data_IF_995011766990
#
_entry.id   IF_995011766990
#
_cell.length_a   1.000
_cell.length_b   1.000
_cell.length_c   1.000
_cell.angle_alpha   90.00
_cell.angle_beta   90.00
_cell.angle_gamma   90.00
#
_symmetry.space_group_name_H-M   'P 1'
#
loop_
_entity.id
_entity.type
_entity.pdbx_description
1 polymer ?
#
# COMPACT_ATOMS: atom_id res chain seq x y z
N UNK A 1 -18.51 15.12 34.70
CA UNK A 1 -17.40 15.13 35.08
C UNK A 1 -16.93 16.46 33.83
N UNK A 2 -17.00 17.91 34.46
CA UNK A 2 -16.98 19.20 33.41
C UNK A 2 -15.26 19.22 33.54
N UNK A 3 -14.79 18.72 32.30
CA UNK A 3 -13.25 19.13 32.62
C UNK A 3 -13.55 20.90 31.56
N UNK A 4 -13.09 21.71 32.01
CA UNK A 4 -13.01 23.05 32.24
C UNK A 4 -12.09 23.00 30.72
N UNK A 5 -12.81 23.81 29.55
CA UNK A 5 -12.14 24.35 28.68
C UNK A 5 -11.04 25.04 28.47
N UNK A 6 -11.04 25.35 29.50
CA UNK A 6 -9.24 26.19 29.64
C UNK A 6 -7.94 25.34 30.40
N UNK A 7 -8.62 24.35 30.65
CA UNK A 7 -7.58 23.64 31.26
C UNK A 7 -7.46 22.48 29.87
N UNK A 8 -8.62 22.35 29.09
CA UNK A 8 -7.82 21.59 27.45
C UNK A 8 -6.72 22.55 26.87
N UNK A 9 -7.41 23.91 26.08
CA UNK A 9 -6.48 24.42 25.80
C UNK A 9 -4.86 24.48 26.19
N UNK A 10 -4.76 24.53 27.21
CA UNK A 10 -3.33 24.60 28.32
C UNK A 10 -2.90 23.34 27.91
N UNK A 11 -3.04 22.13 27.91
CA UNK A 11 -2.54 20.90 27.59
C UNK A 11 -2.17 21.22 26.36
N UNK A 12 -2.97 21.55 24.95
CA UNK A 12 -2.52 21.45 23.76
C UNK A 12 -1.32 22.23 23.12
N UNK A 13 -1.52 23.45 24.12
CA UNK A 13 -0.42 24.66 23.78
C UNK A 13 1.58 24.00 24.74
N UNK A 14 1.71 23.31 25.65
CA UNK A 14 2.35 22.65 26.28
C UNK A 14 3.22 21.61 25.56
N UNK A 15 2.67 20.83 24.47
CA UNK A 15 3.34 19.75 23.36
C UNK A 15 4.12 21.07 22.72
N UNK A 16 3.70 22.18 22.11
CA UNK A 16 4.61 23.23 21.33
C UNK A 16 5.87 23.65 21.89
N UNK A 17 6.46 23.68 22.91
CA UNK A 17 7.41 23.90 23.98
C UNK A 17 8.72 23.41 23.53
N UNK A 18 7.91 21.66 23.95
CA UNK A 18 9.31 20.71 23.92
C UNK A 18 9.32 19.60 22.87
N UNK A 19 8.65 20.16 21.93
CA UNK A 19 8.42 19.24 20.81
C UNK A 19 9.56 19.08 19.85
N UNK A 20 10.49 19.02 19.98
CA UNK A 20 11.19 18.40 18.45
C UNK A 20 11.04 16.94 18.02
N UNK A 21 9.38 17.13 18.25
CA UNK A 21 8.51 15.79 17.32
C UNK A 21 8.67 16.26 15.48
N UNK A 22 9.44 15.91 15.29
CA UNK A 22 9.66 15.91 13.69
C UNK A 22 8.43 15.21 13.56
N UNK A 23 6.40 14.90 13.04
CA UNK A 23 5.84 14.80 13.12
C UNK A 23 6.51 13.73 11.09
N UNK A 24 7.31 13.38 10.98
CA UNK A 24 7.13 12.27 9.86
C UNK A 24 6.20 11.86 9.22
N UNK A 25 5.33 12.14 8.77
CA UNK A 25 4.59 11.32 7.61
C UNK A 25 4.87 11.12 6.68
N UNK A 26 5.80 9.83 6.49
CA UNK A 26 6.25 8.92 5.35
C UNK A 26 5.22 8.83 4.47
N UNK A 27 4.98 9.78 3.84
CA UNK A 27 4.58 9.88 2.78
C UNK A 27 5.61 9.18 1.69
N UNK A 28 5.59 8.10 1.31
CA UNK A 28 6.87 7.32 0.45
C UNK A 28 6.93 7.95 -0.64
N UNK A 29 7.03 9.40 -0.90
CA UNK A 29 7.93 10.30 -1.74
C UNK A 29 9.18 10.22 -2.68
N UNK A 30 9.46 8.93 -3.58
CA UNK A 30 10.49 8.17 -4.32
C UNK A 30 11.85 9.31 -3.81
N UNK A 31 12.85 9.22 -3.15
CA UNK A 31 14.09 9.73 -3.10
C UNK A 31 15.27 8.12 -4.16
N UNK A 32 16.27 8.82 -3.86
CA UNK A 32 17.13 7.85 -5.44
C UNK A 32 17.04 6.64 -4.72
N UNK A 33 16.62 6.04 -3.40
CA UNK A 33 17.15 4.78 -3.18
C UNK A 33 15.49 4.28 -2.64
N UNK A 34 14.20 4.53 -2.90
CA UNK A 34 13.33 3.50 -2.38
C UNK A 34 13.90 2.36 -2.98
N UNK A 35 13.25 0.83 -2.07
CA UNK A 35 13.72 -0.32 -3.04
C UNK A 35 12.36 -0.51 -4.18
N UNK A 36 12.47 -0.22 -5.03
CA UNK A 36 11.16 -0.87 -6.44
C UNK A 36 11.13 -2.29 -5.77
N UNK A 37 9.26 -2.16 -5.66
CA UNK A 37 8.54 -3.21 -4.91
C UNK A 37 8.90 -4.25 -6.13
N UNK A 38 9.59 -5.43 -5.74
CA UNK A 38 9.91 -6.73 -6.70
C UNK A 38 8.90 -7.99 -6.64
N UNK A 39 8.80 -8.94 -6.99
CA UNK A 39 8.03 -10.00 -7.11
C UNK A 39 9.12 -11.05 -7.25
N UNK A 40 10.05 -11.80 -5.99
CA UNK A 40 10.77 -13.06 -6.05
C UNK A 40 9.95 -14.16 -6.11
N UNK A 41 8.66 -14.07 -5.38
CA UNK A 41 7.96 -15.43 -5.69
C UNK A 41 6.68 -15.30 -5.87
N UNK A 42 5.95 -16.32 -6.74
CA UNK A 42 4.36 -15.77 -7.00
C UNK A 42 3.53 -16.68 -6.18
N UNK A 43 2.21 -16.42 -5.97
CA UNK A 43 1.32 -17.07 -5.70
C UNK A 43 1.01 -18.82 -6.81
N UNK A 44 0.72 -19.53 -5.68
CA UNK A 44 1.22 -20.67 -6.05
C UNK A 44 -0.43 -21.31 -6.43
N UNK A 45 -1.69 -20.73 -6.09
CA UNK A 45 -2.82 -20.68 -6.06
C UNK A 45 -3.46 -20.08 -7.01
N UNK A 46 -4.61 -20.19 -7.80
CA UNK A 46 -5.22 -19.15 -8.15
C UNK A 46 -6.09 -17.96 -7.00
N UNK A 47 -6.19 -17.00 -7.03
CA UNK A 47 -6.85 -16.27 -6.20
C UNK A 47 -8.29 -16.08 -6.04
N UNK A 48 -9.49 -15.75 -5.52
CA UNK A 48 -10.70 -16.04 -5.63
C UNK A 48 -11.40 -14.05 -6.24
N UNK A 49 -11.27 -14.02 -7.48
CA UNK A 49 -11.71 -13.33 -8.15
C UNK A 49 -12.33 -11.86 -7.12
N UNK A 50 -13.84 -12.50 -6.21
CA UNK A 50 -13.98 -10.94 -5.17
C UNK A 50 -13.49 -10.70 -4.63
N UNK A 51 -12.18 -11.24 -4.21
CA UNK A 51 -11.65 -10.88 -2.93
C UNK A 51 -10.26 -9.60 -3.54
N UNK A 52 -10.37 -9.47 -4.78
CA UNK A 52 -8.92 -8.61 -5.34
C UNK A 52 -9.81 -7.17 -5.66
N UNK A 53 -9.26 -5.92 -5.06
CA UNK A 53 -9.93 -5.04 -5.73
C UNK A 53 -8.99 -3.86 -6.48
N UNK A 54 -8.03 -3.96 -6.86
CA UNK A 54 -6.75 -3.61 -7.57
C UNK A 54 -5.82 -4.46 -8.15
N UNK A 55 -5.27 -4.12 -8.77
CA UNK A 55 -4.03 -4.39 -9.25
C UNK A 55 -3.14 -3.31 -9.91
N UNK A 56 -1.55 -3.82 -9.28
CA UNK A 56 -0.34 -3.07 -10.30
C UNK A 56 0.79 -3.60 -10.55
N UNK A 57 1.43 -3.31 -11.67
CA UNK A 57 2.50 -3.69 -12.26
C UNK A 57 4.06 -3.50 -11.79
N UNK A 58 4.96 -4.50 -11.08
CA UNK A 58 6.05 -3.95 -10.84
C UNK A 58 6.98 -3.34 -11.45
N UNK A 59 7.96 -2.72 -10.82
CA UNK A 59 8.79 -1.84 -11.53
C UNK A 59 9.50 -2.76 -12.87
N UNK A 60 9.90 -2.17 -13.74
CA UNK A 60 10.13 -2.70 -14.92
C UNK A 60 12.00 -3.11 -14.55
N UNK A 61 12.45 -2.17 -13.92
CA UNK A 61 14.07 -2.83 -13.29
C UNK A 61 13.87 -3.92 -12.31
N UNK A 62 12.66 -4.63 -11.70
CA UNK A 62 12.61 -5.89 -11.50
C UNK A 62 13.23 -7.20 -12.21
N UNK A 63 13.60 -8.25 -11.71
CA UNK A 63 15.04 -8.99 -12.50
C UNK A 63 13.31 -10.10 -13.00
N UNK A 64 12.13 -10.20 -12.54
CA UNK A 64 11.39 -10.87 -12.34
C UNK A 64 9.83 -9.65 -12.99
N UNK A 65 9.48 -10.04 -13.92
CA UNK A 65 8.13 -9.45 -14.46
C UNK A 65 6.96 -9.66 -13.13
N UNK A 66 5.87 -8.96 -12.40
CA UNK A 66 5.23 -8.96 -11.69
C UNK A 66 3.75 -8.68 -11.89
N UNK A 67 2.49 -8.59 -11.69
CA UNK A 67 1.59 -8.22 -11.06
C UNK A 67 1.39 -8.74 -9.79
N UNK A 68 1.08 -7.27 -9.19
CA UNK A 68 0.55 -7.31 -7.45
C UNK A 68 -0.85 -7.33 -7.46
N UNK A 69 -2.01 -8.30 -6.97
CA UNK A 69 -3.04 -7.65 -6.53
C UNK A 69 -3.22 -7.15 -4.96
N UNK A 70 -4.20 -6.42 -5.42
CA UNK A 70 -4.77 -6.06 -3.86
C UNK A 70 -6.35 -6.60 -3.49
N UNK A 71 -5.78 -7.71 -2.38
CA UNK A 71 -7.36 -8.09 -1.70
C UNK A 71 -7.98 -7.10 -0.73
N UNK A 72 -9.63 -7.20 -0.43
CA UNK A 72 -10.54 -6.03 -0.10
C UNK A 72 -9.84 -6.39 1.32
N UNK A 73 -8.80 -6.70 1.98
CA UNK A 73 -8.09 -6.96 3.47
C UNK A 73 -7.05 -5.90 2.94
N UNK A 74 -6.44 -5.57 1.96
CA UNK A 74 -5.26 -4.77 1.83
C UNK A 74 -3.87 -5.45 1.95
N UNK A 75 -4.12 -6.86 1.50
CA UNK A 75 -3.00 -7.67 1.27
C UNK A 75 -2.79 -7.50 -0.26
N UNK A 76 -1.32 -7.53 -0.45
CA UNK A 76 -0.57 -7.64 -1.53
C UNK A 76 0.30 -8.65 -1.77
N UNK A 77 -0.42 -9.40 -2.92
CA UNK A 77 0.23 -10.67 -3.61
C UNK A 77 0.93 -10.70 -4.96
N UNK A 78 1.58 -11.16 -4.85
CA UNK A 78 2.41 -11.18 -5.70
C UNK A 78 2.05 -12.35 -6.99
N UNK A 79 2.05 -11.95 -8.50
CA UNK A 79 1.16 -13.02 -9.21
C UNK A 79 2.15 -13.05 -10.83
N UNK A 80 2.19 -14.36 -11.35
CA UNK A 80 3.03 -14.11 -12.64
C UNK A 80 1.98 -13.53 -13.89
N UNK A 81 2.65 -12.30 -14.15
CA UNK A 81 2.02 -11.89 -15.92
C UNK A 81 1.66 -13.11 -17.00
N UNK A 82 2.32 -14.41 -16.72
CA UNK A 82 2.32 -15.38 -17.70
C UNK A 82 1.23 -15.92 -17.47
N UNK A 83 0.42 -16.18 -16.38
CA UNK A 83 -0.49 -17.22 -15.73
C UNK A 83 -1.55 -16.49 -16.27
N UNK A 84 -2.71 -17.31 -17.07
CA UNK A 84 -3.91 -16.92 -18.07
C UNK A 84 -4.81 -16.26 -16.92
N UNK A 85 -5.02 -16.63 -15.67
CA UNK A 85 -5.83 -16.19 -15.03
C UNK A 85 -5.74 -14.92 -14.37
N UNK A 86 -4.50 -14.72 -14.30
CA UNK A 86 -4.09 -13.41 -14.36
C UNK A 86 -4.36 -12.67 -14.94
N UNK A 87 -4.05 -12.80 -16.56
CA UNK A 87 -4.51 -11.85 -17.40
C UNK A 87 -6.37 -11.67 -17.76
N UNK A 88 -6.65 -12.94 -17.43
CA UNK A 88 -8.60 -12.76 -17.42
C UNK A 88 -8.81 -11.65 -16.61
N UNK A 89 -8.29 -11.68 -15.51
CA UNK A 89 -8.78 -10.59 -14.24
C UNK A 89 -8.44 -9.34 -14.44
N UNK A 90 -7.15 -9.09 -15.19
CA UNK A 90 -6.82 -7.80 -15.78
C UNK A 90 -7.90 -6.91 -16.13
N UNK A 91 -7.68 -8.08 -17.55
CA UNK A 91 -8.78 -7.34 -18.76
C UNK A 91 -10.03 -7.22 -17.92
N UNK A 92 -11.09 -8.15 -17.23
CA UNK A 92 -11.92 -7.92 -16.51
C UNK A 92 -11.92 -7.25 -15.36
N UNK A 93 -10.93 -6.06 -15.14
CA UNK A 93 -10.68 -4.85 -14.36
C UNK A 93 -10.76 -3.60 -15.22
N UNK A 94 -10.24 -3.77 -16.61
CA UNK A 94 -10.32 -2.68 -17.40
C UNK A 94 -11.64 -2.91 -18.09
N UNK A 95 -11.87 -3.61 -18.57
CA UNK A 95 -13.85 -3.68 -18.60
C UNK A 95 -14.58 -2.98 -18.39
N UNK A 96 -14.25 -2.21 -16.94
CA UNK A 96 -15.49 -2.17 -15.78
C UNK A 96 -15.33 -0.47 -15.40
#
# INVERSE_FOLDING_TARGET
MKVSVAGITFFFLITIALGDGEFKTDFSSGGPSQPSECCFTYATHRIPRPRIVAYYGTNSQCSKPGIVFITKRGKSICTNPNDKWVQDYIKGMEEN
#
